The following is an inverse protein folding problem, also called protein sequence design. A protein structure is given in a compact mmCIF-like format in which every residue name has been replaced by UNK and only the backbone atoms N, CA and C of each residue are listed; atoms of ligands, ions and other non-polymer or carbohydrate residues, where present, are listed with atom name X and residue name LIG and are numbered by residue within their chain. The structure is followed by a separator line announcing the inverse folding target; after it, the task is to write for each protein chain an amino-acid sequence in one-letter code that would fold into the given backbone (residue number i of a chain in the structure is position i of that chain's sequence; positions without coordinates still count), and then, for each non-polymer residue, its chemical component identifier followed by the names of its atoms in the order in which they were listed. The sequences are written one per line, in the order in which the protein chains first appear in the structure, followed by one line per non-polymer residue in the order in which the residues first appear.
data_IF_646760409437
#
_entry.id   IF_646760409437
#
_cell.length_a   1.000
_cell.length_b   1.000
_cell.length_c   1.000
_cell.angle_alpha   90.00
_cell.angle_beta   90.00
_cell.angle_gamma   90.00
#
_symmetry.space_group_name_H-M   'P 1'
#
loop_
_entity.id
_entity.type
_entity.pdbx_description
1 polymer ?
#
# COMPACT_ATOMS: atom_id res chain seq x y z
N UNK A 1 -7.16 36.14 -10.35
CA UNK A 1 -7.85 36.11 -9.08
C UNK A 1 -7.64 35.07 -8.62
N UNK A 2 -7.38 35.04 -7.21
CA UNK A 2 -7.36 34.24 -6.32
C UNK A 2 -8.62 33.41 -5.72
N UNK A 3 -8.70 32.34 -6.21
CA UNK A 3 -10.18 31.13 -5.63
C UNK A 3 -9.74 31.33 -4.03
N UNK A 4 -10.72 31.79 -3.33
CA UNK A 4 -11.29 31.23 -1.98
C UNK A 4 -11.32 29.88 -2.11
N UNK A 5 -10.94 29.82 -1.02
CA UNK A 5 -11.14 28.06 -0.55
C UNK A 5 -12.57 27.96 -0.02
N UNK A 6 -13.64 27.44 0.22
CA UNK A 6 -14.15 27.13 0.39
C UNK A 6 -14.58 26.67 1.86
N UNK A 7 -14.94 27.66 2.58
CA UNK A 7 -15.67 27.35 3.96
C UNK A 7 -15.72 25.75 4.46
N UNK A 8 -14.98 25.08 5.49
CA UNK A 8 -15.16 23.99 6.11
C UNK A 8 -16.05 23.73 6.40
N UNK A 9 -17.23 22.92 5.76
CA UNK A 9 -18.22 22.80 5.85
C UNK A 9 -18.51 22.56 7.25
N UNK A 10 -19.78 23.02 8.23
CA UNK A 10 -20.10 22.95 9.02
C UNK A 10 -20.49 21.79 9.56
N UNK A 11 -19.94 21.42 10.82
CA UNK A 11 -19.68 20.14 11.67
C UNK A 11 -21.46 19.41 11.75
N UNK A 12 -21.32 18.00 11.35
CA UNK A 12 -22.52 17.46 11.00
C UNK A 12 -23.41 17.67 12.48
N UNK A 13 -24.17 17.90 12.59
CA UNK A 13 -25.11 17.95 13.91
C UNK A 13 -24.69 15.89 14.68
N UNK A 14 -25.03 16.10 15.90
CA UNK A 14 -25.16 14.41 16.59
C UNK A 14 -25.77 13.94 15.98
N UNK A 15 -26.95 14.20 15.79
CA UNK A 15 -27.75 13.24 14.80
C UNK A 15 -27.76 13.01 13.62
N UNK A 16 -27.15 13.30 12.87
CA UNK A 16 -26.27 13.02 11.89
C UNK A 16 -24.89 11.73 11.81
N UNK A 17 -24.52 12.67 12.97
CA UNK A 17 -23.38 11.31 13.35
C UNK A 17 -23.29 10.16 13.62
N UNK A 18 -24.67 10.55 14.71
CA UNK A 18 -25.23 8.78 15.56
C UNK A 18 -25.88 8.10 14.22
N UNK A 19 -26.79 8.61 13.14
CA UNK A 19 -27.55 7.81 12.15
C UNK A 19 -26.34 6.90 11.18
N UNK A 20 -25.08 7.55 10.74
CA UNK A 20 -24.14 7.60 9.52
C UNK A 20 -23.06 6.36 10.94
N UNK A 21 -23.01 6.42 11.52
CA UNK A 21 -22.47 5.87 12.72
C UNK A 21 -22.90 4.01 13.06
N UNK A 22 -24.40 4.32 13.40
CA UNK A 22 -25.05 3.36 13.30
C UNK A 22 -25.80 2.49 11.88
N UNK A 23 -25.69 3.15 11.18
CA UNK A 23 -25.65 2.22 9.63
C UNK A 23 -24.74 1.29 9.39
N UNK A 24 -23.42 1.45 9.64
CA UNK A 24 -22.24 0.39 9.74
C UNK A 24 -22.38 -0.45 10.88
N UNK A 25 -22.65 -1.71 10.27
CA UNK A 25 -22.80 -2.56 11.71
C UNK A 25 -21.69 -3.15 12.16
N UNK A 26 -20.16 -2.76 11.11
CA UNK A 26 -19.01 -3.01 11.92
C UNK A 26 -18.43 -2.49 13.01
N UNK A 27 -18.02 -3.18 13.94
CA UNK A 27 -17.71 -2.91 15.60
C UNK A 27 -16.06 -3.15 15.44
N UNK A 28 -14.71 -2.37 16.12
CA UNK A 28 -14.01 -2.62 16.27
C UNK A 28 -13.40 -2.79 17.71
N UNK A 29 -12.93 -3.91 18.12
CA UNK A 29 -12.71 -4.17 19.65
C UNK A 29 -10.84 -3.98 19.86
N UNK A 30 -10.54 -3.33 20.70
CA UNK A 30 -8.90 -3.01 20.84
C UNK A 30 -8.38 -3.72 21.64
N UNK A 31 -7.19 -4.42 21.66
CA UNK A 31 -6.47 -4.69 22.78
C UNK A 31 -5.79 -3.63 23.33
N UNK A 32 -5.16 -3.03 24.70
CA UNK A 32 -3.90 -1.89 25.08
C UNK A 32 -3.16 -3.26 24.87
N UNK A 33 -1.89 -2.82 24.79
CA UNK A 33 -0.57 -3.39 24.50
C UNK A 33 0.41 -2.49 25.09
N UNK A 34 0.48 -2.81 26.39
CA UNK A 34 1.70 -2.36 27.50
C UNK A 34 2.61 -2.51 26.62
N UNK A 35 4.02 -0.86 26.95
CA UNK A 35 5.36 -1.49 26.56
C UNK A 35 5.98 -1.09 25.62
N UNK A 36 4.44 -0.74 24.64
CA UNK A 36 5.45 -0.69 23.39
C UNK A 36 5.37 0.74 23.32
N UNK A 37 7.05 1.05 22.56
CA UNK A 37 7.59 2.78 22.08
C UNK A 37 6.38 2.75 20.67
N UNK A 38 5.53 4.52 21.20
CA UNK A 38 5.41 4.84 20.37
C UNK A 38 5.75 4.89 19.07
N UNK A 39 6.95 4.83 19.04
CA UNK A 39 7.91 5.03 17.38
C UNK A 39 7.85 4.03 16.92
N UNK A 40 7.04 2.65 17.32
CA UNK A 40 6.86 1.21 17.20
C UNK A 40 5.61 1.33 16.23
N UNK A 41 5.91 1.04 15.50
CA UNK A 41 4.06 1.34 14.41
C UNK A 41 3.13 0.25 15.16
N UNK A 42 2.05 0.13 14.48
CA UNK A 42 0.85 -0.31 15.12
C UNK A 42 1.31 -1.81 13.96
N UNK A 43 1.01 -3.03 14.79
CA UNK A 43 1.06 -4.37 14.29
C UNK A 43 0.28 -4.60 13.28
N UNK A 44 0.95 -4.81 11.69
CA UNK A 44 -0.46 -5.31 11.01
C UNK A 44 -0.48 -6.54 10.87
N UNK A 45 -1.70 -7.01 9.57
CA UNK A 45 -1.67 -8.35 9.43
C UNK A 45 -0.79 -9.72 9.33
N UNK A 46 0.53 -9.09 9.00
CA UNK A 46 1.48 -9.80 8.86
C UNK A 46 2.07 -10.21 10.37
N UNK A 47 1.68 -9.47 11.32
CA UNK A 47 2.58 -9.68 12.59
C UNK A 47 3.09 -8.53 13.32
N UNK A 48 4.06 -8.13 12.24
CA UNK A 48 5.38 -6.83 12.53
C UNK A 48 5.01 -5.62 12.95
N UNK A 49 5.35 -4.60 13.13
CA UNK A 49 5.58 -3.57 13.46
C UNK A 49 4.89 -2.65 11.98
N UNK A 50 4.43 -2.02 11.52
CA UNK A 50 4.03 -0.98 10.46
C UNK A 50 5.24 -0.09 10.41
N UNK A 51 6.01 -0.01 9.41
CA UNK A 51 7.37 0.99 8.88
C UNK A 51 6.38 2.34 8.22
N UNK A 52 6.43 3.50 8.91
CA UNK A 52 5.86 4.84 7.98
C UNK A 52 6.78 4.91 6.61
N UNK A 53 5.85 4.77 5.57
CA UNK A 53 6.57 5.27 4.08
C UNK A 53 7.32 4.07 4.02
N UNK A 54 7.14 2.61 4.50
CA UNK A 54 7.73 1.69 4.01
C UNK A 54 6.69 0.23 4.09
N UNK A 55 5.57 0.35 4.69
CA UNK A 55 4.30 -0.60 4.81
C UNK A 55 3.56 -0.33 4.27
N UNK A 56 2.53 -1.02 3.10
CA UNK A 56 1.10 -0.84 2.68
C UNK A 56 0.41 -2.18 3.02
N UNK A 57 -0.93 -1.75 2.93
CA UNK A 57 -1.71 -2.60 3.46
C UNK A 57 -2.31 -3.24 1.76
N UNK A 58 -2.26 -4.72 1.61
CA UNK A 58 -2.74 -5.16 0.42
C UNK A 58 -4.10 -6.47 0.36
N UNK A 59 -4.37 -6.84 -0.84
CA UNK A 59 -5.11 -7.79 -1.00
C UNK A 59 -4.48 -8.81 -1.09
N UNK A 60 -3.95 -9.80 0.08
CA UNK A 60 -3.50 -10.83 0.68
C UNK A 60 -4.31 -12.36 -0.53
N UNK A 61 -5.27 -12.12 -1.25
CA UNK A 61 -5.42 -13.03 -2.41
C UNK A 61 -5.09 -12.93 -3.50
N UNK A 62 -4.36 -11.98 -4.02
CA UNK A 62 -3.10 -11.37 -4.90
C UNK A 62 -1.86 -11.15 -4.70
N UNK A 63 -1.72 -10.24 -3.82
CA UNK A 63 -0.60 -10.04 -3.54
C UNK A 63 0.15 -10.80 -1.73
N UNK A 64 1.17 -11.68 -1.34
CA UNK A 64 1.33 -12.31 -0.72
C UNK A 64 1.71 -11.45 0.41
N UNK A 65 1.22 -11.50 1.66
CA UNK A 65 2.31 -10.46 2.62
C UNK A 65 3.80 -11.33 3.03
N UNK A 66 4.20 -9.97 3.47
CA UNK A 66 5.74 -10.46 3.48
C UNK A 66 6.67 -9.83 2.31
N UNK A 67 5.90 -10.13 1.12
CA UNK A 67 6.44 -9.45 0.04
C UNK A 67 7.15 -8.38 -0.36
N UNK A 68 8.60 -8.03 -0.56
CA UNK A 68 8.52 -6.51 -1.10
C UNK A 68 7.34 -6.01 -2.64
N UNK A 69 7.41 -4.93 -2.42
CA UNK A 69 6.27 -4.47 -3.66
C UNK A 69 7.19 -3.15 -4.11
N UNK A 70 7.55 -2.68 -4.91
CA UNK A 70 8.15 -1.61 -5.85
C UNK A 70 6.66 -0.66 -5.97
N UNK A 71 6.26 0.47 -5.81
CA UNK A 71 5.42 1.37 -6.63
C UNK A 71 5.60 2.32 -6.88
N UNK A 72 5.27 2.96 -8.35
CA UNK A 72 5.62 3.65 -9.16
C UNK A 72 3.97 4.60 -9.00
N UNK A 73 3.80 5.74 -8.54
CA UNK A 73 2.48 6.57 -8.18
C UNK A 73 3.14 8.21 -8.15
N UNK A 74 2.30 8.84 -8.69
CA UNK A 74 2.51 10.54 -7.96
C UNK A 74 2.77 10.50 -6.77
N UNK A 75 3.31 11.59 -6.34
CA UNK A 75 3.37 11.46 -4.59
C UNK A 75 2.02 12.74 -4.61
N UNK A 76 1.52 13.04 -3.77
CA UNK A 76 0.52 13.68 -2.85
C UNK A 76 1.42 15.23 -2.65
N UNK A 77 0.74 15.90 -3.40
CA UNK A 77 1.00 17.22 -3.04
C UNK A 77 1.06 17.98 -1.25
N UNK A 78 2.45 18.23 -1.18
CA UNK A 78 3.34 18.49 -0.29
C UNK A 78 4.03 17.22 0.48
N UNK A 79 4.05 16.21 -0.43
CA UNK A 79 4.60 15.23 0.20
C UNK A 79 6.46 15.36 -0.38
N UNK A 80 7.09 15.18 0.71
CA UNK A 80 9.09 15.18 0.58
C UNK A 80 8.74 14.06 -0.20
N UNK A 81 8.43 12.93 0.31
CA UNK A 81 8.36 11.50 -0.12
C UNK A 81 8.07 10.84 -1.64
N UNK A 82 9.05 10.85 -2.53
CA UNK A 82 8.37 9.90 -3.95
C UNK A 82 7.88 8.62 -3.60
N UNK A 83 6.72 8.46 -4.07
CA UNK A 83 6.42 7.54 -4.39
C UNK A 83 6.14 6.39 -5.68
N UNK A 84 7.65 6.34 -5.94
CA UNK A 84 8.74 5.61 -7.02
C UNK A 84 9.43 4.94 -5.97
N UNK A 85 8.92 3.49 -4.93
CA UNK A 85 9.72 3.25 -4.02
C UNK A 85 9.36 1.52 -3.54
N UNK A 86 10.22 1.22 -3.14
CA UNK A 86 10.38 -0.05 -2.55
C UNK A 86 9.33 -0.05 -1.32
N UNK A 87 8.33 -0.83 -1.10
CA UNK A 87 7.75 -0.86 -0.03
C UNK A 87 7.47 -2.38 0.17
N UNK A 88 6.67 -2.79 1.59
CA UNK A 88 6.36 -4.25 1.76
C UNK A 88 5.18 -4.18 2.14
N UNK A 89 4.39 -5.49 1.85
CA UNK A 89 3.30 -6.04 2.34
C UNK A 89 3.04 -6.46 3.72
N UNK A 90 2.97 -5.64 4.02
CA UNK A 90 3.04 -5.96 5.60
C UNK A 90 1.38 -5.87 6.71
N UNK A 91 0.36 -5.53 5.51
CA UNK A 91 -1.12 -5.23 6.57
C UNK A 91 -1.72 -5.80 5.06
N UNK A 92 -3.06 -5.49 5.68
CA UNK A 92 -4.20 -6.36 4.94
C UNK A 92 -5.63 -5.03 5.19
N UNK A 93 -6.54 -4.71 4.76
CA UNK A 93 -7.98 -4.29 5.33
C UNK A 93 -9.11 -4.42 4.41
N UNK A 94 -10.28 -4.34 5.25
CA UNK A 94 -11.30 -4.99 4.32
C UNK A 94 -11.51 -4.47 2.83
N UNK A 95 -11.44 -3.18 2.68
CA UNK A 95 -11.53 -2.40 1.51
C UNK A 95 -10.63 -2.29 0.88
N UNK A 96 -9.40 -2.73 1.03
CA UNK A 96 -8.08 -2.98 -0.21
C UNK A 96 -8.48 -4.63 -0.75
N UNK A 97 -9.30 -4.11 -1.91
CA UNK A 97 -9.82 -5.14 -2.65
C UNK A 97 -8.68 -5.35 -4.42
N UNK A 98 -8.25 -6.44 -5.22
CA UNK A 98 -7.48 -6.24 -6.44
C UNK A 98 -6.14 -6.26 -6.42
N UNK A 99 -5.57 -6.75 -7.86
CA UNK A 99 -4.22 -7.09 -8.01
C UNK A 99 -3.71 -5.50 -7.91
N UNK A 100 -3.56 -4.95 -8.43
CA UNK A 100 -3.53 -3.17 -8.05
C UNK A 100 -4.08 -2.47 -7.57
N UNK A 101 -4.08 -2.66 -6.06
CA UNK A 101 -4.26 -1.54 -4.77
C UNK A 101 -3.33 -1.87 -4.11
N UNK A 102 -3.26 -0.90 -3.58
CA UNK A 102 -2.14 -0.63 -1.96
C UNK A 102 -3.27 0.64 -1.11
N UNK A 103 -2.77 0.47 -0.20
CA UNK A 103 -3.13 1.95 1.45
C UNK A 103 -1.60 1.43 1.65
N UNK A 104 -1.11 3.30 1.71
CA UNK A 104 -0.05 3.32 1.70
C UNK A 104 -0.04 4.38 3.39
N UNK A 105 1.11 3.14 4.05
CA UNK A 105 1.11 3.65 5.18
C UNK A 105 2.25 4.76 5.76
N UNK A 106 1.55 6.14 5.94
CA UNK A 106 2.14 7.45 6.24
C UNK A 106 2.61 7.58 7.45
N UNK A 107 2.44 6.83 8.21
CA UNK A 107 2.61 7.14 10.11
C UNK A 107 2.01 7.43 10.65
N UNK A 108 2.37 8.57 11.51
CA UNK A 108 1.66 9.40 12.58
C UNK A 108 1.07 10.47 12.83
N UNK A 109 0.38 11.30 13.58
CA UNK A 109 0.29 12.55 13.51
C UNK A 109 -0.37 12.96 12.96
N UNK A 110 -0.62 14.72 12.43
CA UNK A 110 -1.95 15.12 12.27
C UNK A 110 -1.25 15.30 10.35
N UNK A 111 0.14 15.70 10.19
CA UNK A 111 0.83 15.65 8.55
C UNK A 111 0.58 14.15 8.04
N UNK A 112 0.50 13.31 8.65
CA UNK A 112 0.84 11.73 8.12
C UNK A 112 -0.94 11.60 7.81
N UNK A 113 -1.27 11.79 9.05
CA UNK A 113 -3.18 11.55 8.18
C UNK A 113 -3.68 12.50 7.36
N UNK A 114 -3.17 13.64 6.42
CA UNK A 114 -3.64 14.89 6.22
C UNK A 114 -2.78 14.10 4.60
N UNK A 115 -1.40 13.55 4.87
CA UNK A 115 -1.08 12.82 3.28
C UNK A 115 -1.53 11.53 2.88
N UNK A 116 -2.10 10.80 4.04
CA UNK A 116 -3.21 9.49 3.52
C UNK A 116 -4.54 10.22 2.79
N UNK A 117 -4.87 11.21 3.14
CA UNK A 117 -6.13 11.47 2.80
C UNK A 117 -5.95 12.36 1.48
N UNK A 118 -4.90 12.79 1.20
CA UNK A 118 -4.54 13.63 0.05
C UNK A 118 -4.16 12.25 -1.01
N UNK A 119 -4.31 11.26 -0.68
CA UNK A 119 -3.59 10.08 -1.53
C UNK A 119 -4.50 9.20 -2.26
N UNK A 120 -4.89 10.03 -3.33
CA UNK A 120 -5.71 8.98 -4.27
C UNK A 120 -5.49 8.96 -5.62
N UNK A 121 -4.54 8.08 -6.05
CA UNK A 121 -3.61 8.28 -7.20
C UNK A 121 -4.03 6.78 -8.04
N UNK A 122 -3.78 6.61 -9.51
CA UNK A 122 -3.51 5.93 -9.98
C UNK A 122 -1.72 5.73 -10.13
N UNK A 123 -1.20 4.01 -10.39
CA UNK A 123 -0.05 3.78 -9.84
C UNK A 123 -0.09 2.37 -10.56
N UNK A 124 1.41 1.96 -10.21
CA UNK A 124 1.31 0.91 -11.06
C UNK A 124 2.09 0.46 -10.00
N UNK A 125 2.11 -1.20 -9.71
CA UNK A 125 2.68 -1.77 -8.31
C UNK A 125 3.70 -3.41 -9.12
N UNK A 126 4.56 -3.60 -8.96
CA UNK A 126 5.26 -4.93 -9.28
C UNK A 126 5.69 -5.75 -7.82
N UNK A 127 5.54 -6.93 -7.91
CA UNK A 127 5.75 -7.78 -6.84
C UNK A 127 6.90 -8.50 -6.97
N UNK A 128 7.97 -8.47 -5.95
CA UNK A 128 9.53 -8.67 -6.33
C UNK A 128 9.06 -10.16 -5.78
N UNK A 129 9.35 -11.21 -6.64
CA UNK A 129 9.55 -12.79 -5.94
C UNK A 129 10.80 -13.01 -5.77
N UNK A 130 11.00 -13.57 -4.58
CA UNK A 130 12.47 -14.75 -4.71
C UNK A 130 12.77 -15.09 -6.17
N UNK A 131 14.10 -15.48 -6.17
CA UNK A 131 14.12 -15.59 -7.35
C UNK A 131 13.77 -17.05 -7.69
N UNK A 132 14.07 -17.88 -6.43
CA UNK A 132 14.07 -19.63 -6.46
C UNK A 132 11.99 -19.66 -6.95
N UNK A 133 11.44 -18.48 -5.88
CA UNK A 133 10.03 -19.07 -6.46
C UNK A 133 9.90 -18.71 -8.02
N UNK A 134 10.11 -17.02 -8.37
CA UNK A 134 10.44 -17.16 -9.89
C UNK A 134 10.42 -18.17 -10.92
N UNK A 135 11.92 -18.75 -10.43
CA UNK A 135 12.16 -20.41 -11.54
C UNK A 135 11.23 -21.32 -11.42
N UNK A 136 10.14 -21.20 -9.72
CA UNK A 136 9.23 -22.18 -9.84
C UNK A 136 7.77 -21.84 -10.69
N UNK A 137 7.81 -20.82 -10.56
CA UNK A 137 6.30 -19.92 -11.25
C UNK A 137 6.18 -19.76 -13.07
N UNK A 138 7.65 -19.76 -13.16
CA UNK A 138 7.82 -20.28 -14.45
C UNK A 138 7.97 -21.23 -15.10
N UNK A 139 8.99 -22.42 -14.57
CA UNK A 139 8.45 -23.67 -14.79
C UNK A 139 7.26 -24.03 -14.90
N UNK A 140 6.41 -23.52 -13.70
CA UNK A 140 4.95 -23.98 -13.58
C UNK A 140 4.13 -24.42 -15.17
N UNK A 141 3.31 -25.41 -15.04
CA UNK A 141 1.91 -25.00 -15.91
C UNK A 141 0.75 -24.37 -15.76
N UNK A 142 0.80 -23.69 -14.60
CA UNK A 142 -0.13 -22.88 -13.57
C UNK A 142 -0.67 -21.42 -14.65
N UNK A 143 -1.38 -21.51 -15.21
CA UNK A 143 -1.82 -20.62 -16.25
C UNK A 143 -2.98 -19.53 -14.89
N UNK A 144 -2.31 -18.22 -14.91
CA UNK A 144 -2.90 -17.31 -13.97
C UNK A 144 -3.62 -16.61 -14.89
N UNK A 145 -5.37 -16.08 -14.19
CA UNK A 145 -5.84 -15.33 -15.21
C UNK A 145 -5.07 -13.94 -15.07
N UNK A 146 -4.18 -13.16 -16.22
CA UNK A 146 -3.67 -12.53 -16.23
C UNK A 146 -3.72 -12.52 -18.18
N UNK A 147 -3.08 -10.84 -18.53
CA UNK A 147 -2.95 -10.68 -19.88
C UNK A 147 -1.53 -11.11 -19.90
N UNK A 148 -1.16 -12.51 -20.70
CA UNK A 148 -0.45 -12.77 -21.13
C UNK A 148 1.10 -11.66 -21.58
N UNK A 149 1.96 -11.49 -20.79
CA UNK A 149 3.13 -10.91 -21.39
C UNK A 149 4.07 -11.88 -22.61
N UNK A 150 4.12 -11.49 -23.93
CA UNK A 150 4.05 -11.77 -25.02
C UNK A 150 5.76 -12.60 -24.81
N UNK A 151 6.27 -13.53 -24.76
CA UNK A 151 7.22 -14.45 -25.11
C UNK A 151 7.61 -13.61 -25.95
N UNK A 152 9.41 -12.94 -25.16
CA UNK A 152 10.01 -12.02 -26.12
C UNK A 152 9.88 -10.33 -25.36
N UNK A 153 9.58 -9.77 -24.41
CA UNK A 153 9.43 -8.51 -23.90
C UNK A 153 10.93 -8.53 -22.78
N UNK A 154 11.80 -8.23 -23.27
CA UNK A 154 12.86 -7.33 -23.33
C UNK A 154 12.98 -6.95 -21.45
N UNK A 155 13.41 -7.67 -20.40
CA UNK A 155 13.64 -6.88 -18.77
C UNK A 155 14.44 -5.85 -18.93
N UNK A 156 13.22 -4.56 -18.68
CA UNK A 156 14.27 -3.19 -18.68
C UNK A 156 13.76 -3.27 -17.00
N UNK A 157 15.44 -3.10 -16.73
CA UNK A 157 15.22 -3.54 -15.05
C UNK A 157 15.16 -2.06 -14.45
N UNK A 158 14.26 -2.41 -13.25
CA UNK A 158 13.33 -1.31 -12.91
C UNK A 158 14.32 -0.45 -12.08
N UNK A 159 15.23 -0.97 -12.07
CA UNK A 159 16.16 -0.02 -10.88
C UNK A 159 17.61 -0.28 -11.49
N UNK A 160 18.05 1.04 -12.14
CA UNK A 160 18.93 0.79 -12.68
C UNK A 160 20.58 1.08 -12.30
N UNK A 161 20.69 -0.31 -11.29
CA UNK A 161 22.05 -0.48 -10.97
C UNK A 161 22.58 -1.67 -11.68
N UNK A 162 24.07 -1.59 -12.21
CA UNK A 162 24.66 -2.64 -13.32
C UNK A 162 25.17 -3.65 -12.41
N UNK A 163 25.16 -3.48 -10.88
CA UNK A 163 25.55 -4.66 -9.88
C UNK A 163 23.97 -5.74 -10.02
N UNK A 164 23.09 -5.45 -9.57
CA UNK A 164 21.99 -5.65 -9.45
C UNK A 164 21.01 -6.52 -10.73
N UNK A 165 21.37 -5.83 -11.36
CA UNK A 165 20.51 -6.44 -12.90
C UNK A 165 21.21 -8.13 -13.15
N UNK A 166 20.72 -9.15 -12.58
CA UNK A 166 20.84 -10.03 -12.98
C UNK A 166 20.57 -10.67 -14.48
N UNK A 167 21.25 -10.32 -15.47
CA UNK A 167 21.46 -10.89 -16.32
C UNK A 167 21.62 -12.82 -16.21
N UNK A 168 20.62 -13.19 -16.78
CA UNK A 168 20.95 -14.58 -16.91
C UNK A 168 20.79 -15.00 -18.72
N UNK A 169 22.50 -15.25 -19.16
CA UNK A 169 22.15 -16.32 -20.49
C UNK A 169 21.24 -17.60 -20.17
#
# INVERSE_FOLDING_TARGET
APTKRPAAAPAPSKATVNSRLSSDPSYVFFKTVADRPQSEGPQGALGVPLTPGRSVAVDPRVTPLGYPVFLSAPAPAGSTISMQRLVFAQDTGGAIRGAVRADYFWGFGNEAGQMARSTKHRGQMWVLLPTAEASRLTASKLVTRGVSLAAGTEHSCLVPDGEFCAEVD
#
